data_IF_096976485630
#
_entry.id   IF_096976485630
#
_cell.length_a   1.000
_cell.length_b   1.000
_cell.length_c   1.000
_cell.angle_alpha   90.00
_cell.angle_beta   90.00
_cell.angle_gamma   90.00
#
_symmetry.space_group_name_H-M   'P 1'
#
loop_
_entity.id
_entity.type
_entity.pdbx_description
1 polymer ?
#
# COMPACT_ATOMS: atom_id res chain seq x y z
N UNK A 1 41.33 -21.86 6.35
CA UNK A 1 40.45 -20.41 6.22
C UNK A 1 39.26 -20.71 6.83
N UNK A 2 39.01 -19.30 8.17
CA UNK A 2 38.03 -19.19 8.66
C UNK A 2 36.79 -19.56 7.53
N UNK A 3 35.45 -19.64 8.39
CA UNK A 3 34.22 -20.02 7.14
C UNK A 3 34.07 -18.25 6.85
N UNK A 4 33.70 -18.27 5.92
CA UNK A 4 33.14 -16.87 4.99
C UNK A 4 31.74 -16.56 5.72
N UNK A 5 31.79 -15.81 6.38
CA UNK A 5 30.03 -15.18 6.71
C UNK A 5 29.26 -14.70 5.32
N UNK A 6 27.98 -14.90 4.96
CA UNK A 6 27.29 -14.62 4.13
C UNK A 6 25.90 -13.70 4.97
N UNK A 7 25.66 -13.19 3.89
CA UNK A 7 24.66 -12.19 3.87
C UNK A 7 22.67 -12.12 2.86
N UNK A 8 21.97 -11.89 3.83
CA UNK A 8 20.75 -12.18 3.21
C UNK A 8 20.23 -10.95 3.86
N UNK A 9 19.63 -10.21 2.49
CA UNK A 9 19.00 -9.13 2.56
C UNK A 9 17.39 -9.38 2.03
N UNK A 10 16.42 -8.80 2.67
CA UNK A 10 15.00 -8.74 2.13
C UNK A 10 14.57 -6.93 2.68
N UNK A 11 14.20 -6.77 1.06
CA UNK A 11 13.75 -5.01 1.22
C UNK A 11 12.01 -5.49 1.53
N UNK A 12 11.35 -4.98 2.05
CA UNK A 12 9.86 -4.46 1.78
C UNK A 12 9.79 -3.37 1.04
N UNK A 13 8.90 -3.11 -0.52
CA UNK A 13 8.84 -2.04 -0.94
C UNK A 13 7.40 -1.46 -1.04
N UNK A 14 6.97 -0.21 -1.70
CA UNK A 14 5.84 0.16 -2.19
C UNK A 14 5.91 0.02 -3.93
N UNK A 15 5.79 -0.97 -4.34
CA UNK A 15 6.04 -1.48 -5.57
C UNK A 15 4.87 -0.11 -6.82
N UNK A 16 4.28 0.64 -5.84
CA UNK A 16 3.40 1.22 -6.76
C UNK A 16 4.06 3.40 -6.60
N UNK A 17 5.38 3.44 -5.89
CA UNK A 17 6.26 4.34 -5.77
C UNK A 17 7.59 4.14 -6.11
N UNK A 18 7.68 3.26 -7.36
CA UNK A 18 9.12 3.24 -7.61
C UNK A 18 9.88 2.45 -6.66
N UNK A 19 9.49 1.11 -5.95
CA UNK A 19 9.80 0.53 -5.45
C UNK A 19 10.82 1.04 -4.23
N UNK A 20 9.89 2.02 -3.30
CA UNK A 20 10.41 2.58 -2.49
C UNK A 20 10.16 2.02 -1.19
N UNK A 21 11.46 1.67 -0.65
CA UNK A 21 11.93 0.85 1.08
C UNK A 21 10.86 1.41 1.85
N UNK A 22 10.28 0.82 2.60
CA UNK A 22 9.00 0.42 3.36
C UNK A 22 10.41 -0.11 5.01
N UNK A 23 10.71 -1.14 4.87
CA UNK A 23 11.61 -2.00 5.93
C UNK A 23 12.36 -2.52 5.15
N UNK A 24 13.59 -2.90 5.64
CA UNK A 24 15.07 -3.52 5.35
C UNK A 24 15.56 -4.76 6.53
N UNK A 25 15.37 -5.88 6.22
CA UNK A 25 15.93 -7.21 7.32
C UNK A 25 17.39 -7.34 6.92
N UNK A 26 18.17 -7.96 7.44
CA UNK A 26 19.58 -8.50 7.36
C UNK A 26 19.58 -9.75 7.80
N UNK A 27 20.05 -10.47 7.62
CA UNK A 27 20.23 -11.94 8.22
C UNK A 27 21.66 -12.52 7.71
N UNK A 28 22.50 -12.69 8.86
CA UNK A 28 23.74 -13.37 8.59
C UNK A 28 23.98 -15.14 8.79
N UNK A 29 24.24 -15.81 8.40
CA UNK A 29 24.73 -17.34 8.49
C UNK A 29 25.95 -17.59 7.33
N UNK A 30 26.25 -18.80 7.64
CA UNK A 30 27.03 -19.42 6.61
C UNK A 30 26.83 -20.34 5.51
N UNK A 31 27.39 -20.78 4.56
CA UNK A 31 27.20 -21.66 3.51
C UNK A 31 26.22 -23.21 4.37
N UNK A 32 25.00 -23.30 3.75
CA UNK A 32 24.16 -24.43 4.06
C UNK A 32 23.34 -23.82 5.27
N UNK A 33 23.11 -22.84 5.79
CA UNK A 33 22.38 -22.37 7.00
C UNK A 33 20.38 -22.00 6.00
N UNK A 34 19.76 -22.28 7.01
CA UNK A 34 18.38 -21.84 6.51
C UNK A 34 18.82 -20.19 6.55
N UNK A 35 18.16 -19.37 5.51
CA UNK A 35 17.96 -18.16 6.05
C UNK A 35 16.25 -17.89 6.25
N UNK A 36 16.19 -17.20 7.38
CA UNK A 36 15.12 -16.71 7.91
C UNK A 36 15.32 -15.54 8.40
N UNK A 37 13.87 -14.43 7.96
CA UNK A 37 13.56 -13.59 8.75
C UNK A 37 12.66 -13.57 9.91
N UNK A 38 12.95 -12.93 11.07
CA UNK A 38 12.10 -12.92 12.06
C UNK A 38 11.45 -11.64 12.20
N UNK A 39 9.90 -11.97 12.62
CA UNK A 39 9.24 -11.02 12.54
C UNK A 39 8.43 -10.84 11.35
N UNK A 40 9.12 -11.18 10.28
CA UNK A 40 8.34 -10.94 8.71
C UNK A 40 6.77 -10.61 8.73
N UNK A 41 6.43 -11.87 9.16
CA UNK A 41 4.36 -11.65 9.36
C UNK A 41 4.15 -10.62 9.84
N UNK A 42 4.51 -10.78 11.01
CA UNK A 42 4.27 -8.97 12.09
C UNK A 42 4.43 -7.77 10.97
N UNK A 43 5.34 -7.90 11.07
CA UNK A 43 5.92 -6.49 9.41
C UNK A 43 4.33 -6.31 8.15
N UNK A 44 4.38 -7.32 7.50
CA UNK A 44 3.41 -7.44 6.71
C UNK A 44 2.01 -7.57 6.87
N UNK A 45 1.64 -8.05 8.52
CA UNK A 45 0.43 -7.70 8.46
C UNK A 45 0.25 -6.34 9.41
N UNK A 46 1.04 -5.36 9.60
CA UNK A 46 1.47 -4.18 10.21
C UNK A 46 1.00 -3.15 8.87
N UNK A 47 1.89 -3.33 7.98
CA UNK A 47 1.70 -2.83 6.56
C UNK A 47 0.06 -3.12 5.84
N UNK A 48 -0.97 -3.67 5.79
CA UNK A 48 -1.72 -4.80 5.46
C UNK A 48 -2.80 -3.80 6.02
N UNK A 49 -2.99 -3.73 7.80
CA UNK A 49 -3.11 -2.45 8.20
C UNK A 49 -2.83 -1.14 8.46
N UNK A 50 -2.34 -0.78 7.73
CA UNK A 50 -1.43 0.57 6.84
C UNK A 50 -2.21 0.70 5.47
N UNK A 51 -2.86 -0.10 5.24
CA UNK A 51 -3.71 0.16 4.05
C UNK A 51 -2.83 -0.77 2.59
N UNK A 52 -1.92 -1.81 2.73
CA UNK A 52 -0.98 -1.85 2.13
C UNK A 52 -1.93 -3.68 1.59
N UNK A 53 -0.99 -4.21 0.58
CA UNK A 53 -1.41 -5.88 0.15
C UNK A 53 -0.02 -6.40 -0.42
N UNK A 54 0.18 -7.44 0.41
CA UNK A 54 0.98 -8.22 -0.20
C UNK A 54 0.80 -8.94 -2.00
N UNK A 55 2.04 -8.28 -2.58
CA UNK A 55 1.62 -8.68 -4.17
C UNK A 55 2.84 -9.47 -4.77
N UNK A 56 3.79 -10.08 -4.38
CA UNK A 56 5.01 -10.54 -4.29
C UNK A 56 5.79 -10.81 -3.74
N UNK A 57 6.94 -12.27 -3.30
CA UNK A 57 8.02 -12.05 -3.04
C UNK A 57 8.74 -12.39 -3.75
N UNK A 58 10.20 -11.99 -4.34
CA UNK A 58 10.90 -12.95 -5.38
C UNK A 58 12.56 -12.86 -4.83
N UNK A 59 13.31 -13.70 -5.13
CA UNK A 59 14.80 -13.52 -4.84
C UNK A 59 15.25 -12.47 -6.12
N UNK A 60 15.78 -11.69 -5.68
CA UNK A 60 16.07 -10.46 -6.75
C UNK A 60 17.30 -10.92 -7.51
N UNK A 61 17.75 -11.64 -7.60
CA UNK A 61 19.25 -12.59 -8.22
C UNK A 61 18.18 -13.09 -9.80
N UNK A 62 17.75 -13.85 -9.31
CA UNK A 62 16.89 -15.13 -10.67
C UNK A 62 15.31 -14.67 -10.35
N UNK A 63 14.90 -13.53 -10.34
CA UNK A 63 13.37 -13.90 -9.92
C UNK A 63 12.80 -14.39 -9.42
N UNK A 64 13.05 -15.71 -8.89
CA UNK A 64 12.56 -16.81 -8.58
C UNK A 64 11.60 -15.95 -7.53
N UNK A 65 9.79 -16.58 -7.98
CA UNK A 65 8.77 -15.85 -6.66
C UNK A 65 8.45 -17.56 -5.67
N UNK A 66 8.66 -16.50 -4.47
CA UNK A 66 8.60 -17.60 -3.21
C UNK A 66 7.41 -17.32 -3.42
N UNK A 67 6.80 -18.78 -2.46
CA UNK A 67 5.30 -18.65 -2.26
C UNK A 67 4.87 -18.44 -0.84
N UNK A 68 4.01 -17.44 -1.00
CA UNK A 68 3.49 -16.56 0.40
C UNK A 68 1.94 -16.70 0.38
N UNK A 69 1.29 -17.73 0.56
CA UNK A 69 0.42 -18.58 0.81
C UNK A 69 0.18 -18.51 2.39
N UNK A 70 1.24 -18.99 2.55
CA UNK A 70 1.28 -19.46 4.21
C UNK A 70 2.36 -18.21 4.55
N UNK A 71 2.26 -17.48 5.13
CA UNK A 71 3.54 -16.81 5.94
C UNK A 71 4.50 -16.95 6.70
N UNK A 72 3.59 -18.49 7.54
CA UNK A 72 4.09 -19.55 8.48
C UNK A 72 5.43 -20.14 8.22
N UNK A 73 5.00 -20.40 6.71
CA UNK A 73 6.33 -21.40 6.51
C UNK A 73 6.56 -20.85 5.37
N UNK A 74 6.95 -19.73 5.37
CA UNK A 74 7.88 -19.22 4.36
C UNK A 74 9.27 -19.51 4.02
N UNK A 75 9.88 -19.95 2.99
CA UNK A 75 11.13 -20.65 2.78
C UNK A 75 11.86 -20.31 1.89
N UNK A 76 13.02 -19.29 2.26
CA UNK A 76 14.21 -18.47 1.41
C UNK A 76 15.49 -19.35 1.09
N UNK A 77 15.04 -21.06 1.23
CA UNK A 77 16.31 -21.29 0.86
C UNK A 77 17.48 -21.79 2.18
N UNK A 78 19.01 -21.96 1.81
CA UNK A 78 19.78 -21.86 2.66
C UNK A 78 21.00 -20.86 1.95
N UNK A 79 21.78 -20.39 2.71
CA UNK A 79 23.42 -19.66 1.72
C UNK A 79 23.87 -20.72 1.21
N UNK A 80 24.05 -20.31 -0.17
CA UNK A 80 25.18 -21.03 -0.90
C UNK A 80 26.56 -20.25 -0.54
N UNK A 81 26.94 -19.73 -1.77
CA UNK A 81 28.27 -19.17 -1.88
C UNK A 81 28.58 -17.61 -1.92
N UNK A 82 27.75 -17.27 -1.73
CA UNK A 82 27.19 -15.41 -1.96
C UNK A 82 26.29 -15.28 -1.62
N UNK A 83 26.57 -13.72 -1.17
CA UNK A 83 25.48 -12.74 -0.52
C UNK A 83 23.74 -13.00 -1.27
N UNK A 84 22.60 -12.74 -0.89
CA UNK A 84 21.67 -12.87 -1.18
C UNK A 84 20.10 -12.00 -0.87
N UNK A 85 19.74 -11.37 -1.94
CA UNK A 85 18.65 -10.00 -1.60
C UNK A 85 17.37 -10.60 -2.36
N UNK A 86 16.66 -10.55 -1.30
CA UNK A 86 14.53 -10.74 -1.68
C UNK A 86 14.27 -9.17 -1.74
N UNK A 87 13.14 -9.46 -2.47
CA UNK A 87 12.02 -8.16 -2.20
C UNK A 87 10.67 -8.64 -2.08
N UNK A 88 9.62 -8.15 -0.95
CA UNK A 88 8.64 -7.87 -1.15
C UNK A 88 8.23 -6.89 -1.59
N UNK A 89 7.38 -7.26 -2.71
CA UNK A 89 6.51 -6.13 -3.08
C UNK A 89 5.33 -5.72 -2.71
N UNK A 90 4.92 -4.32 -1.92
CA UNK A 90 3.35 -4.36 -1.43
C UNK A 90 2.63 -3.35 -2.68
N UNK A 91 1.40 -3.48 -2.53
CA UNK A 91 0.53 -2.31 -3.47
C UNK A 91 -0.43 -1.73 -2.52
N UNK A 92 -0.42 -0.24 -2.52
CA UNK A 92 -1.43 -0.02 -1.53
C UNK A 92 -2.73 -0.57 -2.15
N UNK A 93 -4.02 -0.21 -1.03
CA UNK A 93 -5.49 -0.93 -0.81
C UNK A 93 -6.08 0.20 -1.90
N UNK A 94 -6.95 0.23 -2.48
CA UNK A 94 -7.59 1.38 -3.14
C UNK A 94 -8.82 1.16 -2.19
N UNK A 95 -9.49 1.58 -2.11
CA UNK A 95 -11.06 2.00 -1.26
C UNK A 95 -11.58 2.95 -2.21
N UNK A 96 -13.01 2.55 -2.54
CA UNK A 96 -14.08 3.42 -2.84
C UNK A 96 -14.40 4.71 -1.76
N UNK A 97 -13.58 5.98 -2.28
CA UNK A 97 -13.96 6.95 -0.78
C UNK A 97 -14.93 7.48 -1.30
N UNK A 98 -16.35 7.80 0.13
CA UNK A 98 -17.34 8.67 -0.70
C UNK A 98 -17.25 9.29 0.85
N UNK A 99 -18.83 10.37 0.53
CA UNK A 99 -18.72 11.35 1.85
C UNK A 99 -19.42 10.45 2.95
N UNK A 100 -19.39 9.60 3.22
CA UNK A 100 -19.77 8.46 4.55
C UNK A 100 -17.95 7.97 4.62
N UNK A 101 -17.30 7.69 4.00
CA UNK A 101 -15.82 7.07 4.55
C UNK A 101 -14.97 7.95 4.68
N UNK A 102 -15.16 8.85 3.71
CA UNK A 102 -14.41 10.25 3.63
C UNK A 102 -13.59 10.40 5.41
N UNK A 103 -12.63 10.51 5.46
CA UNK A 103 -11.55 10.46 6.96
C UNK A 103 -10.27 11.22 6.59
N UNK A 104 -9.98 12.22 7.51
CA UNK A 104 -8.49 12.61 8.03
C UNK A 104 -8.36 13.84 6.52
N UNK A 105 -7.38 13.96 5.57
CA UNK A 105 -7.40 14.61 4.57
C UNK A 105 -7.77 15.39 3.71
N UNK A 106 -9.42 14.62 3.53
CA UNK A 106 -10.52 15.11 2.30
C UNK A 106 -11.33 15.33 3.31
N UNK A 107 -12.05 16.53 2.78
CA UNK A 107 -13.35 17.34 3.55
C UNK A 107 -14.63 16.47 2.97
N UNK A 108 -15.69 15.75 3.30
CA UNK A 108 -16.35 15.14 3.01
C UNK A 108 -17.13 15.77 2.20
N UNK A 109 -17.33 17.20 2.14
CA UNK A 109 -17.87 18.33 1.32
C UNK A 109 -17.73 18.42 0.61
N UNK A 110 -16.23 18.29 0.37
CA UNK A 110 -16.08 18.56 -1.36
C UNK A 110 -16.11 16.94 -2.04
N UNK A 111 -16.67 16.09 -1.40
CA UNK A 111 -17.38 14.70 -2.05
C UNK A 111 -18.72 14.73 -2.39
N UNK A 112 -19.42 16.11 -2.03
CA UNK A 112 -21.08 16.38 -1.78
C UNK A 112 -21.55 17.81 -2.85
N UNK A 113 -21.64 16.68 -3.96
CA UNK A 113 -22.22 17.82 -4.88
C UNK A 113 -23.37 18.62 -4.64
N UNK A 114 -23.59 19.39 -4.75
CA UNK A 114 -25.13 20.38 -4.58
C UNK A 114 -25.12 21.11 -5.38
N UNK A 115 -26.53 20.94 -6.58
CA UNK A 115 -27.12 22.19 -7.66
C UNK A 115 -28.19 22.63 -7.08
N UNK A 116 -28.14 23.88 -7.64
CA UNK A 116 -29.51 24.67 -6.88
C UNK A 116 -30.12 25.36 -8.92
N UNK A 117 -31.41 25.56 -9.02
CA UNK A 117 -32.08 26.09 -9.51
C UNK A 117 -32.79 26.94 -9.39
N UNK A 118 -31.18 28.39 -9.80
CA UNK A 118 -32.20 29.92 -9.27
C UNK A 118 -32.99 30.57 -10.22
N UNK A 119 -34.42 30.43 -10.31
CA UNK A 119 -35.20 31.53 -11.27
C UNK A 119 -34.85 33.39 -11.03
N UNK A 120 -35.17 34.08 -12.08
CA UNK A 120 -34.86 35.34 -11.83
C UNK A 120 -35.88 35.61 -12.21
N UNK A 121 -37.00 36.84 -11.54
CA UNK A 121 -37.78 37.42 -12.62
C UNK A 121 -37.88 38.99 -12.49
N UNK A 122 -38.30 39.99 -13.63
CA UNK A 122 -37.51 41.16 -14.06
C UNK A 122 -38.88 41.53 -14.70
N UNK A 123 -38.75 43.13 -14.87
CA UNK A 123 -39.77 44.03 -15.33
C UNK A 123 -41.14 44.60 -15.15
N UNK A 124 -41.50 44.17 -13.60
CA UNK A 124 -42.86 44.17 -12.98
C UNK A 124 -42.93 45.73 -12.09
N UNK A 125 -41.31 46.57 -11.80
CA UNK A 125 -40.88 47.42 -11.11
C UNK A 125 -41.73 46.66 -9.80
N UNK A 126 -42.50 47.23 -8.62
CA UNK A 126 -42.83 46.75 -7.38
C UNK A 126 -43.30 45.55 -7.26
N UNK A 127 -43.77 45.14 -8.74
CA UNK A 127 -44.58 43.68 -8.25
C UNK A 127 -43.94 42.59 -8.95
N UNK A 128 -42.74 42.83 -9.23
CA UNK A 128 -41.57 41.68 -9.30
C UNK A 128 -41.39 40.66 -8.69
N UNK A 129 -42.11 39.57 -9.18
CA UNK A 129 -41.98 38.26 -7.90
C UNK A 129 -40.35 38.39 -7.38
N UNK A 130 -40.19 37.16 -6.07
CA UNK A 130 -39.01 37.13 -5.37
C UNK A 130 -39.09 35.27 -6.25
N UNK A 131 -37.66 35.85 -6.53
CA UNK A 131 -36.44 34.76 -7.12
C UNK A 131 -37.20 33.21 -6.92
N UNK A 132 -37.24 31.93 -7.36
CA UNK A 132 -37.96 31.12 -7.12
C UNK A 132 -36.13 30.12 -6.67
N UNK A 133 -36.05 29.63 -5.62
CA UNK A 133 -34.80 28.88 -5.64
C UNK A 133 -34.89 27.02 -5.47
N UNK A 134 -34.47 26.38 -6.28
CA UNK A 134 -35.32 24.76 -6.52
C UNK A 134 -33.49 24.04 -5.87
N UNK A 135 -33.56 23.31 -5.05
CA UNK A 135 -32.24 22.75 -4.75
C UNK A 135 -32.98 21.06 -5.50
N UNK A 136 -31.59 20.49 -6.25
CA UNK A 136 -31.88 19.17 -6.94
C UNK A 136 -31.78 17.95 -5.64
N UNK A 137 -32.47 17.22 -6.02
CA UNK A 137 -32.87 16.62 -4.61
C UNK A 137 -31.15 15.35 -5.45
#
# INVERSE_FOLDING_TARGET
MPPKTLVAILKIVDDEENDKLLTKFEFQGLQGEIIHFDNLKQVIEIYSYDGYKLKDIVNEKNEQQINSDDLDKLAFGTFQNENVEFKVSLVRKKILLTAENATGKIDPKELIFRTNLTIHFSGAGDNTPKNIVENAV
#
